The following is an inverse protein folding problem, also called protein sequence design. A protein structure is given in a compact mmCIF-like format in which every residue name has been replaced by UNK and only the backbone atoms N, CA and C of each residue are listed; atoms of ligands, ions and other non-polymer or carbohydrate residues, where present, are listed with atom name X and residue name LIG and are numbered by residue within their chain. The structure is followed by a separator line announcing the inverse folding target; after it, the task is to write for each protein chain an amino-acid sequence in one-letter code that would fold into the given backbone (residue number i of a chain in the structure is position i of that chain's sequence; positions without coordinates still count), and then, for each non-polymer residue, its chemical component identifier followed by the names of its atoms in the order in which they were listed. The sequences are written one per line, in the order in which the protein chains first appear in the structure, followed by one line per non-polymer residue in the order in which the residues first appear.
data_IF_053084570108
#
_entry.id   IF_053084570108
#
_cell.length_a   1.000
_cell.length_b   1.000
_cell.length_c   1.000
_cell.angle_alpha   90.00
_cell.angle_beta   90.00
_cell.angle_gamma   90.00
#
_symmetry.space_group_name_H-M   'P 1'
#
loop_
_entity.id
_entity.type
_entity.pdbx_description
1 polymer ?
#
# COMPACT_ATOMS: atom_id res chain seq x y z
N UNK A 1 37.14 -26.30 74.13
CA UNK A 1 37.04 -27.20 72.81
C UNK A 1 35.92 -26.07 71.98
N UNK A 2 36.35 -25.16 71.38
CA UNK A 2 35.64 -24.13 70.26
C UNK A 2 35.61 -24.72 69.45
N UNK A 3 33.87 -25.00 69.06
CA UNK A 3 33.13 -25.40 67.88
C UNK A 3 33.36 -24.01 66.83
N UNK A 4 33.48 -23.83 66.12
CA UNK A 4 33.54 -23.02 65.04
C UNK A 4 32.18 -23.47 64.00
N UNK A 5 31.24 -22.73 64.14
CA UNK A 5 29.75 -22.59 62.80
C UNK A 5 30.29 -21.61 61.90
N UNK A 6 30.44 -22.51 60.47
CA UNK A 6 30.44 -22.19 59.84
C UNK A 6 28.82 -21.58 58.96
N UNK A 7 28.84 -20.49 58.63
CA UNK A 7 27.84 -20.64 57.74
C UNK A 7 27.28 -20.54 56.12
N UNK A 8 26.56 -21.82 55.60
CA UNK A 8 26.82 -21.59 54.56
C UNK A 8 26.18 -20.42 53.24
N UNK A 9 26.76 -19.46 53.10
CA UNK A 9 26.19 -19.17 52.20
C UNK A 9 25.54 -19.63 51.03
N UNK A 10 24.00 -19.93 51.00
CA UNK A 10 23.68 -19.85 49.76
C UNK A 10 23.59 -19.04 48.25
N UNK A 11 24.20 -19.03 47.40
CA UNK A 11 24.21 -18.22 46.48
C UNK A 11 22.85 -18.53 45.57
N UNK A 12 21.96 -18.24 45.90
CA UNK A 12 20.66 -18.54 44.20
C UNK A 12 20.92 -17.75 43.58
N UNK A 13 21.99 -18.22 42.27
CA UNK A 13 21.94 -17.88 40.47
C UNK A 13 20.33 -17.60 40.42
N UNK A 14 19.78 -16.71 40.30
CA UNK A 14 18.65 -16.33 39.54
C UNK A 14 18.54 -16.70 38.03
N UNK A 15 18.22 -17.26 37.63
CA UNK A 15 18.26 -17.47 36.22
C UNK A 15 17.39 -16.37 35.59
N UNK A 16 18.17 -15.73 35.00
CA UNK A 16 17.12 -14.35 34.34
C UNK A 16 17.11 -15.10 32.70
N UNK A 17 16.07 -15.71 32.37
CA UNK A 17 15.55 -16.05 31.02
C UNK A 17 15.40 -14.57 30.41
N UNK A 18 16.33 -14.49 29.44
CA UNK A 18 16.11 -13.38 28.46
C UNK A 18 15.24 -14.23 27.53
N UNK A 19 13.85 -13.24 27.98
CA UNK A 19 13.04 -13.71 26.59
C UNK A 19 14.04 -12.86 25.36
N UNK A 20 14.07 -14.37 24.51
CA UNK A 20 14.54 -13.63 22.87
C UNK A 20 13.20 -13.50 22.70
N UNK A 21 13.05 -11.89 22.28
CA UNK A 21 11.83 -11.54 21.46
C UNK A 21 12.11 -12.21 19.98
N UNK A 22 12.00 -13.12 19.54
CA UNK A 22 11.67 -13.85 18.07
C UNK A 22 11.43 -12.78 17.40
N UNK A 23 12.21 -11.37 16.90
CA UNK A 23 12.17 -10.57 15.67
C UNK A 23 11.26 -11.74 14.71
N UNK A 24 9.97 -11.44 13.64
CA UNK A 24 9.85 -12.25 13.31
C UNK A 24 10.80 -12.65 11.88
N UNK A 25 11.08 -13.80 11.95
CA UNK A 25 12.05 -14.48 11.07
C UNK A 25 11.10 -13.96 9.38
N UNK A 26 11.73 -12.78 8.81
CA UNK A 26 11.15 -12.23 7.06
C UNK A 26 11.18 -13.90 6.31
N UNK A 27 9.64 -13.41 6.04
CA UNK A 27 9.25 -14.80 5.14
C UNK A 27 8.66 -13.52 3.88
N UNK A 28 9.85 -12.83 3.16
CA UNK A 28 8.99 -12.20 1.69
C UNK A 28 7.90 -12.84 1.03
N UNK A 29 6.96 -12.33 0.62
CA UNK A 29 6.20 -12.87 -0.24
C UNK A 29 6.55 -14.03 -2.04
N UNK A 30 6.29 -14.50 -2.29
CA UNK A 30 6.76 -15.42 -3.56
C UNK A 30 5.93 -14.28 -4.61
N UNK A 31 5.99 -14.35 -5.52
CA UNK A 31 5.20 -13.83 -6.87
C UNK A 31 4.11 -14.43 -6.81
N UNK A 32 2.94 -14.29 -7.20
CA UNK A 32 1.05 -14.83 -7.12
C UNK A 32 1.36 -15.71 -8.43
N UNK A 33 0.80 -16.93 -8.54
CA UNK A 33 0.51 -17.51 -9.82
C UNK A 33 -0.24 -16.58 -10.69
N UNK A 34 -0.48 -16.16 -12.41
CA UNK A 34 -0.92 -15.43 -12.81
C UNK A 34 -1.60 -16.16 -14.07
N UNK A 35 -2.70 -16.49 -13.26
CA UNK A 35 -3.79 -17.46 -14.10
C UNK A 35 -5.05 -16.44 -14.69
N UNK A 36 -5.45 -17.16 -15.65
CA UNK A 36 -6.64 -16.49 -16.29
C UNK A 36 -7.61 -16.37 -14.75
N UNK A 37 -7.89 -16.56 -13.96
CA UNK A 37 -8.92 -16.44 -12.52
C UNK A 37 -8.11 -14.93 -12.23
N UNK A 38 -6.77 -15.21 -11.55
CA UNK A 38 -6.08 -13.88 -11.49
C UNK A 38 -6.36 -13.04 -12.06
N UNK A 39 -5.97 -12.48 -13.07
CA UNK A 39 -6.03 -11.37 -14.17
C UNK A 39 -7.68 -11.22 -14.56
N UNK A 40 -8.50 -11.78 -14.51
CA UNK A 40 -9.73 -11.73 -14.10
C UNK A 40 -10.23 -10.88 -12.83
N UNK A 41 -9.66 -11.09 -11.85
CA UNK A 41 -9.68 -10.85 -10.03
C UNK A 41 -9.27 -9.70 -9.71
N UNK A 42 -8.01 -9.21 -11.16
CA UNK A 42 -7.38 -8.08 -11.09
C UNK A 42 -8.19 -6.84 -11.26
N UNK A 43 -9.52 -6.94 -12.26
CA UNK A 43 -10.40 -6.10 -13.28
C UNK A 43 -11.37 -5.56 -11.92
N UNK A 44 -11.58 -4.05 -11.93
CA UNK A 44 -12.63 -3.65 -11.76
C UNK A 44 -11.91 -2.78 -10.55
N UNK A 45 -12.73 -2.33 -9.25
CA UNK A 45 -12.65 -1.18 -9.05
C UNK A 45 -11.67 -1.81 -7.91
N UNK A 46 -10.88 -0.58 -7.00
CA UNK A 46 -9.35 -0.76 -5.77
C UNK A 46 -9.69 0.22 -5.05
N UNK A 47 -9.17 0.38 -4.24
CA UNK A 47 -8.59 1.11 -3.22
C UNK A 47 -7.29 0.83 -2.97
N UNK A 48 -6.41 1.71 -2.96
CA UNK A 48 -4.80 1.89 -2.15
C UNK A 48 -4.88 2.18 -0.97
N UNK A 49 -4.41 1.15 0.19
CA UNK A 49 -4.50 1.25 1.20
C UNK A 49 -3.21 1.86 1.80
N UNK A 50 -2.13 0.83 1.38
CA UNK A 50 -0.68 1.41 2.70
C UNK A 50 -0.09 0.89 1.48
N UNK A 51 1.12 1.66 1.47
CA UNK A 51 2.57 1.73 0.64
C UNK A 51 3.65 2.28 0.63
N UNK A 52 4.65 1.80 0.41
CA UNK A 52 6.12 2.63 0.27
C UNK A 52 6.89 2.55 -1.00
N UNK A 53 8.07 3.28 -1.09
CA UNK A 53 8.78 3.02 -2.36
C UNK A 53 9.62 4.15 -2.01
N UNK A 54 11.19 3.70 -2.97
CA UNK A 54 12.62 4.01 -2.56
C UNK A 54 12.73 5.02 -4.15
N UNK A 55 11.69 4.70 -4.75
CA UNK A 55 12.16 5.84 -5.97
C UNK A 55 11.61 7.08 -5.50
N UNK A 56 12.48 8.39 -5.41
CA UNK A 56 12.43 9.23 -5.28
C UNK A 56 11.22 10.26 -5.29
N UNK A 57 10.79 10.06 -6.67
CA UNK A 57 9.91 10.44 -7.27
C UNK A 57 8.38 10.45 -6.61
N UNK A 58 8.09 9.17 -6.55
CA UNK A 58 7.19 8.20 -6.03
C UNK A 58 6.54 8.85 -4.56
N UNK A 59 8.30 8.97 -3.49
CA UNK A 59 8.21 9.30 -2.15
C UNK A 59 7.59 10.43 -2.35
N UNK A 60 7.78 11.64 -3.27
CA UNK A 60 7.59 12.91 -2.87
C UNK A 60 6.24 12.79 -3.12
N UNK A 61 5.70 12.42 -4.53
CA UNK A 61 4.03 12.13 -4.00
C UNK A 61 3.32 11.74 -2.79
N UNK A 62 3.49 10.40 -3.05
CA UNK A 62 3.09 9.71 -1.71
C UNK A 62 3.14 10.40 -0.33
N UNK A 63 4.21 11.31 -0.02
CA UNK A 63 4.26 12.58 1.02
C UNK A 63 2.72 13.31 0.85
N UNK A 64 2.04 13.97 -0.27
CA UNK A 64 0.78 13.92 -0.72
C UNK A 64 -0.63 13.55 -0.70
N UNK A 65 -0.31 12.50 -0.93
CA UNK A 65 -1.15 11.41 -0.81
C UNK A 65 -2.31 10.99 0.24
N UNK A 66 -2.91 11.43 -0.19
CA UNK A 66 -4.39 11.42 1.01
C UNK A 66 -5.03 9.93 1.06
N UNK A 67 -5.72 10.11 -0.29
CA UNK A 67 -6.63 9.14 -0.61
C UNK A 67 -6.35 8.60 -2.19
N UNK A 68 -6.65 7.29 -2.65
CA UNK A 68 -6.53 6.61 -4.00
C UNK A 68 -7.57 5.43 -4.59
N UNK A 69 -8.29 5.41 -5.20
CA UNK A 69 -8.77 4.70 -5.69
C UNK A 69 -8.53 4.27 -7.06
N UNK A 70 -8.48 3.42 -7.67
CA UNK A 70 -8.36 2.85 -9.50
C UNK A 70 -9.40 1.77 -9.81
N UNK A 71 -9.61 1.93 -10.92
CA UNK A 71 -10.23 0.67 -11.76
C UNK A 71 -9.31 0.12 -12.74
N UNK A 72 -9.10 -0.78 -12.98
CA UNK A 72 -9.01 -1.33 -14.28
C UNK A 72 -9.75 -2.27 -14.81
N UNK A 73 -9.42 -1.71 -16.21
CA UNK A 73 -10.14 -1.94 -17.38
C UNK A 73 -9.61 -3.35 -18.30
N UNK A 74 -10.04 -3.92 -18.99
CA UNK A 74 -9.39 -4.89 -19.94
C UNK A 74 -8.70 -4.32 -21.18
N UNK A 75 -7.78 -4.52 -21.46
CA UNK A 75 -7.15 -3.62 -22.58
C UNK A 75 -7.74 -4.48 -23.97
N UNK A 76 -7.04 -3.65 -24.79
CA UNK A 76 -7.29 -4.47 -26.43
C UNK A 76 -6.84 -6.42 -26.69
N UNK A 77 -6.39 -6.58 -25.96
CA UNK A 77 -5.72 -7.81 -25.94
C UNK A 77 -6.11 -8.43 -24.67
N UNK A 78 -5.96 -9.76 -24.38
CA UNK A 78 -5.90 -10.74 -23.15
C UNK A 78 -5.04 -10.31 -22.03
N UNK A 79 -4.19 -9.98 -22.25
CA UNK A 79 -3.20 -9.47 -21.56
C UNK A 79 -2.50 -8.16 -21.14
N UNK A 80 -3.31 -7.59 -21.30
CA UNK A 80 -3.17 -6.12 -21.17
C UNK A 80 -4.91 -5.48 -20.58
N UNK A 81 -3.77 -4.63 -19.95
CA UNK A 81 -4.99 -3.53 -18.79
C UNK A 81 -5.12 -1.96 -19.03
N UNK A 82 -5.77 -1.60 -18.95
CA UNK A 82 -5.74 -0.48 -18.60
C UNK A 82 -6.73 0.40 -17.60
N UNK A 83 -5.80 1.47 -16.74
CA UNK A 83 -6.01 2.23 -15.75
C UNK A 83 -6.32 3.26 -15.13
N UNK A 84 -7.89 3.87 -14.65
CA UNK A 84 -8.06 5.04 -14.02
C UNK A 84 -8.05 5.08 -12.80
N UNK A 85 -7.12 6.20 -12.21
CA UNK A 85 -6.77 6.75 -10.97
C UNK A 85 -7.24 7.61 -10.34
N UNK A 86 -7.71 7.69 -9.51
CA UNK A 86 -8.59 9.03 -9.09
C UNK A 86 -7.43 9.21 -7.46
N UNK A 87 -7.07 10.19 -7.71
CA UNK A 87 -5.98 10.43 -5.92
C UNK A 87 -6.81 11.78 -5.86
N UNK A 88 -6.17 12.08 -4.67
CA UNK A 88 -6.14 13.22 -3.44
C UNK A 88 -5.09 13.31 -3.18
N UNK A 89 -4.17 14.52 -3.79
CA UNK A 89 -3.15 14.67 -3.73
C UNK A 89 -3.19 16.20 -2.60
N UNK A 90 -3.15 16.04 -1.34
CA UNK A 90 -2.82 17.35 -0.35
C UNK A 90 -4.26 17.80 -0.74
N UNK A 91 -4.54 19.01 -1.27
CA UNK A 91 -6.43 19.38 -1.20
C UNK A 91 -6.98 19.18 -2.37
N UNK A 92 -6.20 18.79 -3.43
CA UNK A 92 -6.92 18.47 -4.97
C UNK A 92 -6.62 16.85 -5.26
N UNK A 93 -7.67 16.98 -6.05
CA UNK A 93 -8.44 15.42 -6.96
C UNK A 93 -7.70 15.45 -7.97
N UNK A 94 -7.17 14.44 -8.52
CA UNK A 94 -6.22 13.99 -9.77
C UNK A 94 -6.73 12.93 -10.50
N UNK A 95 -7.30 12.96 -11.80
CA UNK A 95 -7.68 11.71 -12.50
C UNK A 95 -6.07 11.47 -13.50
N UNK A 96 -5.85 10.30 -13.05
CA UNK A 96 -4.77 10.00 -13.84
C UNK A 96 -5.29 8.15 -14.85
N UNK A 97 -4.89 8.45 -16.27
CA UNK A 97 -5.20 7.28 -17.28
C UNK A 97 -3.61 6.87 -17.60
N UNK A 98 -3.80 5.39 -17.34
CA UNK A 98 -2.29 4.42 -18.03
C UNK A 98 -3.16 3.57 -18.69
N UNK A 99 -2.75 3.47 -19.93
CA UNK A 99 -3.17 2.65 -20.74
C UNK A 99 -2.19 1.21 -21.12
N UNK A 100 -1.97 0.64 -21.97
CA UNK A 100 -0.94 -1.13 -22.29
C UNK A 100 -0.37 -1.25 -21.51
N UNK A 101 -1.33 -1.52 -20.01
CA UNK A 101 0.17 -2.23 -19.05
C UNK A 101 -0.13 -3.69 -19.65
N UNK A 102 1.17 -4.38 -19.91
CA UNK A 102 0.93 -5.46 -20.43
C UNK A 102 1.43 -6.34 -19.13
N UNK A 103 0.81 -8.16 -19.29
CA UNK A 103 0.63 -8.87 -18.12
C UNK A 103 1.57 -9.89 -19.01
N UNK A 104 2.26 -9.97 -18.04
CA UNK A 104 3.81 -11.47 -18.28
C UNK A 104 3.01 -12.46 -17.68
N UNK A 105 2.30 -13.44 -17.69
CA UNK A 105 1.46 -14.28 -16.72
C UNK A 105 3.16 -15.13 -16.49
N UNK A 106 4.08 -15.44 -16.95
CA UNK A 106 4.96 -16.25 -16.91
C UNK A 106 5.54 -15.86 -15.19
N UNK A 107 6.33 -14.52 -15.08
CA UNK A 107 6.75 -13.97 -14.05
C UNK A 107 5.74 -12.95 -12.92
N UNK A 108 4.48 -13.32 -13.63
CA UNK A 108 3.63 -12.39 -12.70
C UNK A 108 3.97 -10.91 -12.32
N UNK A 109 4.19 -10.33 -13.72
CA UNK A 109 4.96 -9.15 -13.64
C UNK A 109 3.42 -8.39 -14.56
N UNK A 110 3.42 -7.03 -14.38
CA UNK A 110 2.57 -5.47 -14.94
C UNK A 110 3.63 -4.76 -15.70
N UNK A 111 3.93 -4.79 -16.94
CA UNK A 111 4.49 -3.68 -17.44
C UNK A 111 4.18 -2.47 -18.43
N UNK A 112 4.18 -1.36 -17.81
CA UNK A 112 3.64 -0.10 -18.77
C UNK A 112 5.46 1.01 -19.09
N UNK A 113 4.99 0.75 -20.52
CA UNK A 113 6.30 1.59 -20.98
C UNK A 113 5.61 2.54 -21.45
N UNK A 114 6.00 3.77 -21.31
CA UNK A 114 5.71 5.21 -21.93
C UNK A 114 6.68 6.13 -22.72
N UNK A 115 7.02 5.84 -24.06
CA UNK A 115 8.37 6.24 -24.21
C UNK A 115 9.69 5.70 -24.36
N UNK A 116 10.87 6.29 -23.60
CA UNK A 116 11.73 5.45 -23.11
C UNK A 116 11.56 4.93 -21.71
N UNK A 117 10.40 5.55 -20.83
CA UNK A 117 10.74 5.14 -19.27
C UNK A 117 9.48 3.56 -19.07
N UNK A 118 9.76 3.00 -18.62
CA UNK A 118 9.80 1.88 -17.70
C UNK A 118 9.25 1.55 -16.66
N UNK A 119 8.27 1.29 -16.27
CA UNK A 119 7.34 1.20 -15.16
C UNK A 119 7.25 -0.87 -14.75
N UNK A 120 7.25 -1.36 -14.06
CA UNK A 120 7.12 -2.70 -13.79
C UNK A 120 6.96 -2.86 -12.08
N UNK A 121 5.48 -3.89 -12.37
CA UNK A 121 5.12 -4.28 -10.78
C UNK A 121 5.11 -5.90 -10.90
N UNK A 122 5.09 -6.60 -9.83
CA UNK A 122 5.52 -7.75 -9.58
C UNK A 122 4.02 -8.10 -8.80
N UNK A 123 2.87 -9.39 -9.40
CA UNK A 123 1.98 -9.54 -8.35
C UNK A 123 2.57 -10.57 -7.29
N UNK A 124 2.92 -10.35 -5.86
CA UNK A 124 3.25 -10.90 -4.67
C UNK A 124 2.15 -11.74 -4.19
N UNK A 125 0.80 -11.15 -3.96
CA UNK A 125 -0.33 -11.85 -3.96
C UNK A 125 -2.01 -11.30 -4.39
N UNK A 126 -2.27 -12.29 -4.40
CA UNK A 126 -3.84 -11.86 -4.91
C UNK A 126 -5.47 -12.80 -4.17
N UNK A 127 -5.97 -12.08 -4.05
CA UNK A 127 -7.24 -12.70 -3.64
C UNK A 127 -8.65 -12.35 -3.94
N UNK A 128 -9.43 -12.42 -3.24
CA UNK A 128 -11.01 -12.01 -4.20
C UNK A 128 -10.77 -10.48 -3.58
N UNK A 129 -10.13 -10.39 -2.15
CA UNK A 129 -10.33 -8.84 -1.45
C UNK A 129 -9.64 -8.00 -1.47
N UNK A 130 -8.01 -8.65 -1.82
CA UNK A 130 -6.98 -7.70 -1.82
C UNK A 130 -6.05 -8.47 -2.39
N UNK A 131 -4.86 -7.37 -2.88
CA UNK A 131 -3.72 -8.30 -3.61
C UNK A 131 -2.70 -6.89 -3.19
N UNK A 132 -0.95 -7.29 -3.35
CA UNK A 132 0.27 -6.65 -3.01
C UNK A 132 0.92 -6.80 -4.59
N UNK A 133 1.20 -5.60 -4.74
CA UNK A 133 1.87 -5.44 -5.55
C UNK A 133 3.63 -5.01 -5.29
N UNK A 134 4.77 -5.38 -6.09
CA UNK A 134 6.00 -4.83 -5.57
C UNK A 134 6.25 -4.24 -6.95
N UNK A 135 6.67 -3.06 -6.74
CA UNK A 135 7.02 -2.07 -7.75
C UNK A 135 8.31 -2.01 -7.94
N UNK A 136 8.90 -1.90 -9.26
CA UNK A 136 10.01 -1.50 -9.74
C UNK A 136 10.54 -0.39 -10.33
N UNK A 137 11.44 0.83 -10.60
CA UNK A 137 11.73 1.56 -11.39
C UNK A 137 12.98 2.34 -10.66
N UNK A 138 13.72 1.86 -12.24
CA UNK A 138 15.09 2.59 -12.11
C UNK A 138 16.54 1.86 -10.52
N UNK A 139 16.25 0.47 -10.38
CA UNK A 139 16.25 0.04 -9.46
C UNK A 139 16.02 0.01 -8.43
N UNK A 140 14.93 1.02 -7.87
CA UNK A 140 14.42 1.20 -6.91
C UNK A 140 13.27 0.23 -6.07
N UNK A 141 12.81 -0.44 -5.00
CA UNK A 141 11.86 -0.97 -5.15
C UNK A 141 10.74 -0.40 -4.21
N UNK A 142 9.02 -0.31 -4.32
CA UNK A 142 8.28 -0.30 -3.79
C UNK A 142 7.46 -1.71 -3.31
N UNK A 143 6.47 -1.37 -2.35
CA UNK A 143 5.17 -1.88 -2.30
C UNK A 143 4.04 -1.41 -2.11
N UNK A 144 3.29 -1.79 -2.78
CA UNK A 144 1.71 -1.57 -2.10
C UNK A 144 0.70 -2.33 -2.03
N UNK A 145 -0.28 -1.94 -1.13
CA UNK A 145 -1.66 -3.01 -0.31
C UNK A 145 -2.61 -2.49 -1.11
N UNK A 146 -3.44 -3.24 -1.87
CA UNK A 146 -5.01 -2.62 -2.57
C UNK A 146 -5.97 -3.41 -2.12
N UNK A 147 -6.96 -2.59 -1.78
CA UNK A 147 -8.28 -3.73 -1.38
C UNK A 147 -9.70 -3.55 -2.34
N UNK A 148 -10.47 -4.23 -2.31
CA UNK A 148 -12.03 -3.96 -2.59
C UNK A 148 -12.90 -2.97 -1.78
N UNK A 149 -12.34 -2.84 -0.63
CA UNK A 149 -12.96 -1.80 -0.05
C UNK A 149 -12.21 -1.00 0.87
N UNK A 150 -12.15 0.11 1.76
CA UNK A 150 -11.43 1.09 2.00
C UNK A 150 -11.10 0.65 3.55
N UNK A 151 -11.72 -1.47 4.09
CA UNK A 151 -11.25 -1.81 4.95
C UNK A 151 -11.10 -2.74 5.16
N UNK A 152 -9.60 -2.91 5.68
CA UNK A 152 -8.99 -4.22 5.81
C UNK A 152 -9.12 -4.70 7.48
N UNK A 153 -8.70 -5.84 7.37
CA UNK A 153 -8.49 -6.32 9.10
C UNK A 153 -7.32 -5.56 9.43
N UNK A 154 -7.01 -5.72 11.00
CA UNK A 154 -5.44 -5.24 11.43
C UNK A 154 -4.55 -6.66 11.04
N UNK A 155 -5.17 -7.56 11.10
CA UNK A 155 -4.31 -8.79 10.48
C UNK A 155 -4.13 -8.32 9.44
N UNK A 156 -4.75 -8.09 8.14
CA UNK A 156 -3.98 -7.75 6.95
C UNK A 156 -3.21 -6.77 7.04
N UNK A 157 -3.46 -5.76 7.85
CA UNK A 157 -2.30 -4.66 7.74
C UNK A 157 -1.07 -5.04 8.21
N UNK A 158 -1.04 -5.53 9.69
CA UNK A 158 -0.07 -6.23 10.42
C UNK A 158 0.75 -7.27 9.60
N UNK A 159 0.22 -8.10 8.67
CA UNK A 159 0.80 -8.85 7.81
C UNK A 159 1.59 -7.90 6.46
N UNK A 160 0.83 -6.84 6.02
CA UNK A 160 1.65 -6.24 5.03
C UNK A 160 2.63 -5.07 5.61
N UNK A 161 2.53 -4.85 6.99
CA UNK A 161 3.82 -3.99 7.36
C UNK A 161 4.81 -4.97 7.85
N UNK A 162 4.36 -6.32 7.96
CA UNK A 162 5.84 -7.20 7.68
C UNK A 162 6.59 -7.28 6.48
N UNK A 163 5.69 -7.61 5.73
CA UNK A 163 6.39 -7.45 4.08
C UNK A 163 7.16 -6.35 3.90
N UNK A 164 6.39 -5.29 4.52
CA UNK A 164 7.35 -3.34 4.45
C UNK A 164 8.63 -3.77 5.16
N UNK A 165 8.86 -4.44 6.18
CA UNK A 165 10.26 -4.64 7.42
C UNK A 165 10.86 -5.83 6.38
N UNK A 166 10.40 -6.82 5.75
CA UNK A 166 11.09 -7.89 5.05
C UNK A 166 12.01 -6.76 3.56
N UNK A 167 11.19 -6.41 2.59
CA UNK A 167 12.03 -5.03 1.84
C UNK A 167 12.31 -4.02 2.45
N UNK A 168 13.20 -3.64 3.64
CA UNK A 168 14.17 -3.06 4.19
C UNK A 168 12.97 -1.41 4.40
N UNK A 169 11.76 -1.28 4.29
CA UNK A 169 11.22 -0.28 4.61
C UNK A 169 11.00 0.02 5.95
N UNK A 170 11.32 1.08 6.73
CA UNK A 170 10.54 1.43 7.89
C UNK A 170 9.14 1.49 7.71
N UNK A 171 8.09 1.63 8.77
CA UNK A 171 6.90 1.43 9.06
C UNK A 171 6.91 3.54 8.52
N UNK A 172 7.80 4.25 9.50
CA UNK A 172 7.48 5.86 9.41
C UNK A 172 7.55 6.06 7.84
N UNK A 173 8.08 5.25 6.88
CA UNK A 173 8.01 5.56 5.45
C UNK A 173 6.94 5.61 4.35
N UNK A 174 5.94 4.26 5.04
CA UNK A 174 5.07 4.40 3.88
C UNK A 174 3.86 4.53 4.82
N UNK A 175 3.15 5.25 3.83
CA UNK A 175 1.62 6.15 3.73
C UNK A 175 0.65 4.92 3.81
N UNK A 176 -0.30 5.38 4.63
CA UNK A 176 -1.62 4.87 4.76
C UNK A 176 -2.72 5.92 4.24
N UNK A 177 -3.87 5.23 3.35
CA UNK A 177 -5.00 6.15 2.79
C UNK A 177 -5.80 6.31 4.36
N UNK A 178 -6.98 7.76 3.88
CA UNK A 178 -7.81 7.41 4.69
C UNK A 178 -8.86 7.74 3.81
N UNK A 179 -10.42 6.57 3.61
CA UNK A 179 -11.23 7.18 3.49
C UNK A 179 -12.29 8.58 3.39
N UNK A 180 -12.21 9.05 4.61
CA UNK A 180 -12.23 10.51 5.01
C UNK A 180 -11.78 12.19 4.06
N UNK A 181 -10.50 10.90 3.38
CA UNK A 181 -10.06 11.95 2.68
C UNK A 181 -10.55 11.43 0.75
N UNK A 182 -11.73 10.86 0.46
CA UNK A 182 -12.03 10.48 -0.93
C UNK A 182 -12.36 11.62 -1.24
N UNK A 183 -12.15 11.97 -2.93
CA UNK A 183 -12.13 12.38 -3.99
C UNK A 183 -14.11 12.54 -3.89
N UNK A 184 -14.62 13.88 -4.02
CA UNK A 184 -15.94 13.84 -4.34
C UNK A 184 -16.34 12.56 -5.72
N UNK A 185 -17.58 12.38 -6.00
CA UNK A 185 -18.32 11.21 -7.07
C UNK A 185 -18.00 12.39 -8.21
N UNK A 186 -17.82 12.11 -9.02
CA UNK A 186 -18.19 13.14 -10.32
C UNK A 186 -19.52 13.58 -10.31
N UNK A 187 -19.49 14.96 -10.21
CA UNK A 187 -21.30 15.27 -10.36
C UNK A 187 -21.86 16.10 -8.98
N UNK A 188 -20.82 15.31 -8.20
CA UNK A 188 -21.53 16.50 -6.60
C UNK A 188 -20.08 17.81 -6.37
N UNK A 189 -20.79 18.59 -7.09
CA UNK A 189 -20.23 19.90 -6.76
C UNK A 189 -20.16 20.48 -5.42
N UNK A 190 -19.61 20.74 -4.24
CA UNK A 190 -19.47 21.16 -3.35
C UNK A 190 -20.04 22.38 -3.50
N UNK A 191 -21.76 22.33 -3.18
CA UNK A 191 -22.02 23.60 -2.63
C UNK A 191 -21.65 24.24 -1.97
N UNK A 192 -20.56 25.26 -2.37
CA UNK A 192 -20.48 26.53 -1.70
C UNK A 192 -21.36 27.66 -1.54
N UNK A 193 -22.00 27.74 -0.26
CA UNK A 193 -22.89 28.36 0.03
C UNK A 193 -22.63 30.28 0.21
N UNK A 194 -23.23 30.36 -1.35
CA UNK A 194 -23.78 31.57 -1.94
C UNK A 194 -24.23 32.62 -1.20
N UNK A 195 -23.83 33.25 0.11
CA UNK A 195 -24.23 34.34 0.82
C UNK A 195 -24.66 35.63 0.33
N UNK A 196 -25.42 35.69 -0.78
CA UNK A 196 -25.55 36.52 -1.15
C UNK A 196 -26.16 37.86 -0.43
N UNK A 197 -25.51 38.81 0.22
CA UNK A 197 -25.69 39.65 0.78
C UNK A 197 -26.35 40.63 0.01
N UNK A 198 -27.86 40.75 0.18
CA UNK A 198 -28.61 41.97 -0.14
C UNK A 198 -28.49 42.60 0.40
N UNK A 199 -28.19 44.08 -0.66
CA UNK A 199 -27.83 45.52 -0.37
C UNK A 199 -29.79 45.80 -0.61
N UNK A 200 -29.77 47.10 0.78
CA UNK A 200 -31.44 47.59 0.36
C UNK A 200 -30.92 49.04 -0.37
N UNK A 201 -31.21 49.07 -1.44
CA UNK A 201 -31.54 50.17 -2.46
C UNK A 201 -32.42 51.08 -0.90
N UNK A 202 -32.21 52.26 -0.82
CA UNK A 202 -32.97 53.31 -0.85
C UNK A 202 -33.47 54.20 -1.76
N UNK A 203 -34.54 54.63 -1.99
CA UNK A 203 -35.63 55.29 -2.94
C UNK A 203 -34.99 57.18 -2.85
#
# INVERSE_FOLDING_TARGET
MLAFLIPVLSLTMGLVRAHATDSPTCAPLVPAEMDNATVHRLLGHWVYIMGASQYPPHVAEMKELKYATYTIFPGRHEDEFNVTEIMRLNETCVVRNTSKIHVFRHNSTLVHEEGQEASMAELMHSDKDLFILKHFKDNHVGLSLSARTPKVTKEQLEEFEAQLRCHGFKLEEAIITSPKDACPAAGEEVGEGSTATAEPQQG
#
